data_IF_829611155639
#
_entry.id   IF_829611155639
#
_cell.length_a   1.000
_cell.length_b   1.000
_cell.length_c   1.000
_cell.angle_alpha   90.00
_cell.angle_beta   90.00
_cell.angle_gamma   90.00
#
_symmetry.space_group_name_H-M   'P 1'
#
loop_
_entity.id
_entity.type
_entity.pdbx_description
1 polymer ?
#
# COMPACT_ATOMS: atom_id res chain seq x y z
N UNK A 1 37.85 16.76 29.36
CA UNK A 1 36.97 17.00 29.89
C UNK A 1 36.03 17.46 28.30
N UNK A 2 35.89 18.39 28.13
CA UNK A 2 35.79 19.42 26.42
C UNK A 2 35.81 18.55 25.47
N UNK A 3 36.78 17.47 24.93
CA UNK A 3 36.83 16.47 23.45
C UNK A 3 35.83 15.58 23.55
N UNK A 4 35.15 15.33 24.73
CA UNK A 4 34.13 14.32 25.19
C UNK A 4 32.88 14.89 25.20
N UNK A 5 32.56 15.84 25.51
CA UNK A 5 31.62 16.99 25.12
C UNK A 5 31.40 17.20 23.43
N UNK A 6 32.21 17.61 23.13
CA UNK A 6 32.37 18.28 21.34
C UNK A 6 32.09 16.45 20.80
N UNK A 7 32.93 15.27 20.92
CA UNK A 7 32.22 14.18 20.45
C UNK A 7 31.07 14.02 20.38
N UNK A 8 30.15 13.79 21.68
CA UNK A 8 28.82 13.46 22.34
C UNK A 8 27.76 14.39 21.51
N UNK A 9 28.33 15.73 21.19
CA UNK A 9 27.39 16.54 19.95
C UNK A 9 27.43 16.14 19.25
N UNK A 10 28.93 15.78 18.41
CA UNK A 10 28.51 15.57 17.01
C UNK A 10 27.79 14.17 16.68
N UNK A 11 27.96 12.77 17.57
CA UNK A 11 27.49 12.07 17.78
C UNK A 11 26.06 12.20 17.63
N UNK A 12 25.25 13.44 18.55
CA UNK A 12 24.23 13.28 18.70
C UNK A 12 23.42 13.89 17.42
N UNK A 13 23.95 14.75 16.72
CA UNK A 13 23.76 15.94 15.55
C UNK A 13 23.93 14.72 14.00
N UNK A 14 24.57 13.38 14.57
CA UNK A 14 24.41 12.33 12.93
C UNK A 14 23.49 11.45 13.12
N UNK A 15 23.17 11.22 14.98
CA UNK A 15 21.59 10.14 14.56
C UNK A 15 20.80 11.16 14.64
N UNK A 16 21.10 12.63 14.60
CA UNK A 16 19.45 13.39 14.31
C UNK A 16 19.35 13.72 12.81
N UNK A 17 20.69 13.89 12.27
CA UNK A 17 20.47 14.04 10.74
C UNK A 17 19.67 13.04 10.28
N UNK A 18 20.05 11.65 10.70
CA UNK A 18 19.91 10.19 10.03
C UNK A 18 18.53 9.62 10.02
N UNK A 19 18.21 10.14 11.32
CA UNK A 19 16.59 9.83 11.58
C UNK A 19 15.44 10.88 10.96
N UNK A 20 15.94 12.30 10.72
CA UNK A 20 15.61 13.29 9.57
C UNK A 20 15.69 12.80 8.23
N UNK A 21 16.47 12.38 7.62
CA UNK A 21 16.87 11.93 6.30
C UNK A 21 16.08 11.03 6.22
N UNK A 22 15.79 9.65 7.07
CA UNK A 22 14.77 8.42 7.10
C UNK A 22 13.55 8.95 6.96
N UNK A 23 13.07 9.58 7.80
CA UNK A 23 11.66 10.12 7.51
C UNK A 23 11.33 11.18 6.53
N UNK A 24 12.40 11.76 6.00
CA UNK A 24 12.00 12.74 4.81
C UNK A 24 11.77 11.91 3.61
N UNK A 25 12.64 10.95 3.47
CA UNK A 25 12.76 9.82 2.62
C UNK A 25 11.61 8.87 2.62
N UNK A 26 10.85 8.24 3.69
CA UNK A 26 9.38 7.52 4.19
C UNK A 26 8.36 8.56 3.45
N UNK A 27 8.28 9.90 3.81
CA UNK A 27 7.67 10.94 3.39
C UNK A 27 7.65 10.99 1.62
N UNK A 28 8.80 11.38 1.48
CA UNK A 28 8.97 11.27 -0.01
C UNK A 28 8.43 9.96 -1.21
N UNK A 29 8.38 8.76 -0.25
CA UNK A 29 8.41 7.28 -0.86
C UNK A 29 6.87 7.45 -1.10
N UNK A 30 6.32 7.94 0.19
CA UNK A 30 4.63 7.90 -0.15
C UNK A 30 3.79 8.52 -0.70
N UNK A 31 4.56 9.84 -1.11
CA UNK A 31 3.91 10.88 -2.10
C UNK A 31 4.18 10.20 -3.61
N UNK A 32 5.32 9.56 -3.85
CA UNK A 32 5.69 9.05 -5.12
C UNK A 32 4.61 8.17 -4.97
N UNK A 33 4.50 6.97 -4.57
CA UNK A 33 3.78 6.15 -4.39
C UNK A 33 2.23 6.10 -4.79
N UNK A 34 1.77 7.00 -4.08
CA UNK A 34 0.50 7.84 -4.49
C UNK A 34 0.10 8.55 -5.31
N UNK A 35 0.93 9.39 -6.42
CA UNK A 35 1.08 9.83 -7.53
C UNK A 35 1.39 8.49 -8.46
N UNK A 36 1.96 7.41 -8.65
CA UNK A 36 1.91 6.61 -9.44
C UNK A 36 0.63 5.72 -9.47
N UNK A 37 0.29 5.49 -7.63
CA UNK A 37 -1.40 4.82 -8.18
C UNK A 37 -2.96 5.17 -8.68
N UNK A 38 -2.46 6.99 -7.99
CA UNK A 38 -3.66 7.73 -8.48
C UNK A 38 -3.34 7.64 -10.17
N UNK A 39 -2.48 7.96 -10.88
CA UNK A 39 -2.18 7.71 -12.12
C UNK A 39 -2.55 6.85 -13.07
N UNK A 40 -2.62 4.97 -12.14
CA UNK A 40 -2.73 4.16 -12.36
C UNK A 40 -4.46 3.55 -12.39
N UNK A 41 -4.56 3.95 -11.24
CA UNK A 41 -5.75 4.05 -10.77
C UNK A 41 -7.22 4.85 -12.15
N UNK A 42 -6.81 5.63 -12.27
CA UNK A 42 -7.53 6.14 -13.76
C UNK A 42 -7.62 5.42 -14.86
N UNK A 43 -6.80 4.21 -14.90
CA UNK A 43 -7.03 3.19 -15.94
C UNK A 43 -7.64 2.34 -15.63
N UNK A 44 -8.30 1.86 -14.47
CA UNK A 44 -9.33 1.14 -14.26
C UNK A 44 -10.67 1.54 -14.83
N UNK A 45 -11.11 2.84 -14.79
CA UNK A 45 -12.14 2.81 -15.49
C UNK A 45 -12.60 2.33 -17.02
N UNK A 46 -11.46 2.15 -17.99
CA UNK A 46 -11.47 1.66 -19.06
C UNK A 46 -11.65 0.04 -19.29
N UNK A 47 -11.61 -0.32 -18.20
CA UNK A 47 -11.52 -1.69 -18.36
C UNK A 47 -12.67 -2.69 -18.32
N UNK A 48 -13.48 -3.13 -18.82
CA UNK A 48 -14.68 -3.48 -19.09
C UNK A 48 -14.95 -4.51 -17.95
N UNK A 49 -14.51 -5.53 -17.87
CA UNK A 49 -14.12 -6.68 -17.19
C UNK A 49 -14.13 -6.69 -16.02
N UNK A 50 -14.92 -6.82 -14.95
CA UNK A 50 -15.25 -6.71 -13.69
C UNK A 50 -14.08 -7.38 -12.70
N UNK A 51 -13.65 -8.56 -12.73
CA UNK A 51 -12.70 -9.50 -12.42
C UNK A 51 -11.46 -8.68 -12.24
N UNK A 52 -11.23 -8.31 -14.05
CA UNK A 52 -9.90 -7.95 -14.36
C UNK A 52 -9.53 -6.64 -13.95
N UNK A 53 -10.53 -5.93 -13.39
CA UNK A 53 -10.53 -4.25 -12.67
C UNK A 53 -10.14 -4.52 -10.97
N UNK A 54 -10.60 -5.74 -10.72
CA UNK A 54 -10.15 -6.31 -9.44
C UNK A 54 -8.89 -6.39 -8.99
N UNK A 55 -8.80 -7.90 -9.91
CA UNK A 55 -7.06 -7.64 -9.97
C UNK A 55 -5.80 -6.91 -10.30
N UNK A 56 -6.34 -6.10 -11.30
CA UNK A 56 -5.14 -4.70 -11.51
C UNK A 56 -5.44 -3.81 -10.19
N UNK A 57 -6.26 -3.54 -9.61
CA UNK A 57 -6.36 -2.22 -8.14
C UNK A 57 -5.81 -3.13 -6.95
N UNK A 58 -5.68 -4.37 -7.01
CA UNK A 58 -5.36 -5.01 -5.83
C UNK A 58 -3.96 -4.74 -6.09
N UNK A 59 -3.11 -4.95 -7.73
CA UNK A 59 -1.80 -5.35 -8.23
C UNK A 59 -1.43 -3.36 -8.28
N UNK A 60 -2.59 -2.60 -8.27
CA UNK A 60 -1.78 -1.02 -7.97
C UNK A 60 -1.28 -1.10 -6.38
N UNK A 61 -2.53 -1.39 -5.40
CA UNK A 61 -1.81 -1.22 -4.22
C UNK A 61 -1.12 -1.76 -3.99
N UNK A 62 -0.46 -2.78 -4.14
CA UNK A 62 0.78 -3.77 -3.74
C UNK A 62 1.95 -2.94 -4.07
N UNK A 63 2.18 -2.84 -5.56
CA UNK A 63 3.22 -1.62 -5.83
C UNK A 63 3.18 -0.49 -5.19
N UNK A 64 1.85 0.26 -4.58
CA UNK A 64 2.17 1.54 -3.77
C UNK A 64 3.30 0.95 -2.29
N UNK A 65 2.78 -0.22 -1.45
CA UNK A 65 3.19 -0.87 -0.75
C UNK A 65 4.75 -1.27 -0.53
N UNK A 66 5.05 -1.82 -2.18
CA UNK A 66 6.32 -2.40 -2.16
C UNK A 66 7.49 -0.64 -2.41
N UNK A 67 6.92 0.13 -2.70
CA UNK A 67 7.62 1.67 -3.00
C UNK A 67 7.63 2.11 -1.89
N UNK A 68 6.77 2.08 -0.55
CA UNK A 68 7.24 2.46 0.66
C UNK A 68 7.85 1.73 1.61
N UNK A 69 8.24 0.03 0.96
CA UNK A 69 9.01 -0.60 1.66
C UNK A 69 8.57 -1.64 1.98
N UNK A 70 7.41 -2.53 2.37
CA UNK A 70 6.80 -3.38 2.59
C UNK A 70 7.21 -4.47 1.72
N UNK A 71 7.59 -5.73 1.95
CA UNK A 71 8.19 -6.96 1.48
C UNK A 71 6.99 -7.92 1.77
N UNK A 72 6.89 -9.30 0.56
CA UNK A 72 6.16 -10.27 1.11
C UNK A 72 5.16 -10.06 0.07
N UNK A 73 4.49 -11.37 0.38
CA UNK A 73 2.85 -11.40 -0.66
C UNK A 73 1.93 -10.29 -0.33
N UNK A 74 0.85 -10.28 -0.94
CA UNK A 74 0.53 -8.83 -0.88
C UNK A 74 -0.69 -9.50 0.84
N UNK A 75 -0.74 -10.62 1.17
CA UNK A 75 -1.72 -10.87 2.52
C UNK A 75 -0.37 -10.26 3.65
N UNK A 76 0.85 -10.88 3.40
CA UNK A 76 1.61 -10.64 4.48
C UNK A 76 1.85 -9.25 4.90
N UNK A 77 2.08 -8.27 4.03
CA UNK A 77 1.99 -7.09 3.98
C UNK A 77 0.71 -6.65 4.55
N UNK A 78 -0.51 -6.79 4.30
CA UNK A 78 -1.69 -6.41 4.70
C UNK A 78 -1.64 -6.94 6.39
N UNK A 79 -1.26 -8.00 6.45
CA UNK A 79 -0.87 -8.52 8.03
C UNK A 79 0.00 -7.43 8.95
N UNK A 80 1.04 -7.17 8.49
CA UNK A 80 1.99 -6.36 8.88
C UNK A 80 1.66 -5.10 9.33
N UNK A 81 0.68 -4.54 8.38
CA UNK A 81 -0.12 -3.24 8.12
C UNK A 81 -1.21 -3.11 8.96
N UNK A 82 -1.59 -3.97 9.58
CA UNK A 82 -3.24 -4.43 10.16
C UNK A 82 -3.22 -3.17 11.47
N UNK A 83 -3.59 -2.17 11.31
CA UNK A 83 -3.89 -1.47 12.65
C UNK A 83 -5.33 -1.57 12.99
N UNK A 84 -5.45 -1.64 14.04
CA UNK A 84 -7.02 -2.39 14.66
C UNK A 84 -8.72 -1.23 13.53
N UNK A 85 -8.89 -1.15 12.31
CA UNK A 85 -9.77 -0.36 11.95
C UNK A 85 -10.69 -1.43 10.36
N UNK A 86 -11.55 -0.85 10.52
CA UNK A 86 -13.08 -1.71 9.73
C UNK A 86 -12.40 -1.73 7.90
N UNK A 87 -11.32 -0.75 7.43
CA UNK A 87 -10.76 -0.74 6.68
C UNK A 87 -10.14 -2.04 6.16
N UNK A 88 -9.50 -2.54 7.36
CA UNK A 88 -8.48 -3.73 7.19
C UNK A 88 -9.55 -5.49 6.46
N UNK A 89 -10.92 -5.39 7.30
CA UNK A 89 -11.73 -6.22 7.20
C UNK A 89 -12.11 -6.31 5.82
N UNK A 90 -12.71 -5.03 5.22
CA UNK A 90 -13.36 -4.67 3.66
C UNK A 90 -12.05 -5.09 2.92
N UNK A 91 -10.71 -4.78 3.26
CA UNK A 91 -9.60 -5.24 2.35
C UNK A 91 -9.66 -6.44 1.87
N UNK A 92 -9.50 -7.32 3.17
CA UNK A 92 -9.40 -8.82 3.14
C UNK A 92 -10.38 -9.46 2.62
N UNK A 93 -11.36 -8.93 2.79
CA UNK A 93 -12.84 -9.22 2.11
C UNK A 93 -12.36 -9.53 0.51
N UNK A 94 -12.24 -8.26 -0.11
CA UNK A 94 -11.90 -7.78 -1.82
C UNK A 94 -10.85 -9.09 -2.32
N UNK A 95 -9.60 -9.10 -1.39
CA UNK A 95 -8.79 -10.22 -1.41
C UNK A 95 -8.93 -11.27 -1.66
N UNK A 96 -10.01 -11.91 -0.72
CA UNK A 96 -10.68 -13.19 -1.05
C UNK A 96 -11.12 -13.06 -2.30
N UNK A 97 -12.03 -12.37 -2.61
CA UNK A 97 -12.58 -12.21 -4.09
C UNK A 97 -11.88 -12.61 -4.86
N UNK A 98 -11.12 -11.56 -5.26
CA UNK A 98 -9.40 -11.53 -5.71
C UNK A 98 -8.56 -12.96 -5.94
N UNK A 99 -8.64 -13.75 -4.95
CA UNK A 99 -7.92 -15.24 -4.87
C UNK A 99 -9.18 -15.95 -5.50
N UNK A 100 -9.95 -16.08 -5.18
CA UNK A 100 -11.25 -16.68 -6.06
C UNK A 100 -11.71 -16.59 -7.50
N UNK A 101 -11.38 -15.45 -8.15
CA UNK A 101 -11.18 -14.88 -9.12
C UNK A 101 -9.81 -15.63 -10.10
N UNK A 102 -8.31 -15.64 -9.53
CA UNK A 102 -7.13 -16.20 -9.69
C UNK A 102 -7.27 -17.85 -10.10
N UNK A 103 -7.90 -18.38 -8.87
CA UNK A 103 -7.28 -19.79 -8.79
C UNK A 103 -9.22 -20.68 -9.15
N UNK A 104 -10.45 -19.95 -9.07
CA UNK A 104 -11.34 -20.85 -9.39
C UNK A 104 -11.73 -20.60 -10.87
N UNK A 105 -11.47 -21.34 -11.90
CA UNK A 105 -12.23 -21.22 -12.87
C UNK A 105 -13.83 -21.03 -12.82
N UNK A 106 -14.11 -19.76 -14.03
CA UNK A 106 -15.76 -19.84 -13.87
C UNK A 106 -16.51 -18.58 -12.91
N UNK A 107 -15.49 -18.57 -12.15
CA UNK A 107 -15.64 -17.24 -11.35
C UNK A 107 -16.39 -16.04 -11.98
N UNK A 108 -17.81 -15.84 -11.21
CA UNK A 108 -18.30 -14.64 -12.03
C UNK A 108 -18.58 -13.83 -11.53
N UNK A 109 -17.98 -11.99 -11.56
CA UNK A 109 -17.91 -11.24 -10.62
C UNK A 109 -18.67 -10.36 -10.91
N UNK A 110 -19.97 -9.77 -10.45
CA UNK A 110 -21.22 -9.17 -10.25
C UNK A 110 -19.98 -7.20 -10.62
N UNK A 111 -20.80 -6.67 -11.53
CA UNK A 111 -20.42 -5.20 -11.05
C UNK A 111 -20.79 -4.34 -9.68
N UNK A 112 -21.52 -5.20 -8.69
CA UNK A 112 -21.65 -4.52 -7.54
C UNK A 112 -20.52 -4.93 -6.90
N UNK A 113 -19.91 -6.39 -6.90
CA UNK A 113 -18.92 -6.81 -6.28
C UNK A 113 -17.59 -6.32 -6.50
N UNK A 114 -17.11 -6.10 -7.67
CA UNK A 114 -16.33 -5.45 -8.43
C UNK A 114 -16.15 -3.68 -8.05
N UNK A 115 -17.40 -3.10 -7.71
CA UNK A 115 -17.50 -1.66 -7.22
C UNK A 115 -17.20 -1.83 -5.55
N UNK A 116 -17.68 -2.72 -4.67
CA UNK A 116 -17.39 -3.19 -3.55
C UNK A 116 -15.98 -3.32 -3.02
N UNK A 117 -15.22 -3.51 -3.95
CA UNK A 117 -14.24 -4.43 -3.69
C UNK A 117 -12.81 -2.99 -3.92
N UNK A 118 -13.08 -2.58 -5.54
CA UNK A 118 -12.71 -1.14 -6.12
C UNK A 118 -12.38 -0.45 -4.67
N UNK A 119 -13.65 0.00 -3.93
CA UNK A 119 -13.72 0.72 -3.03
C UNK A 119 -13.28 0.74 -1.82
N UNK A 120 -13.27 -0.80 -1.54
CA UNK A 120 -11.94 -1.19 -0.27
C UNK A 120 -10.79 -0.47 -0.90
N UNK A 121 -10.22 -1.37 -1.77
CA UNK A 121 -8.61 -1.40 -2.15
C UNK A 121 -8.32 0.45 -1.97
N UNK A 122 -9.56 1.42 -2.27
CA UNK A 122 -8.97 2.85 -3.34
C UNK A 122 -9.12 3.08 -1.28
N UNK A 123 -9.95 3.18 -0.59
CA UNK A 123 -9.64 3.71 1.25
C UNK A 123 -8.73 3.30 1.27
N UNK A 124 -7.86 1.54 1.46
CA UNK A 124 -7.14 1.33 2.04
C UNK A 124 -5.78 2.08 1.45
N UNK A 125 -5.92 2.25 0.05
CA UNK A 125 -4.44 3.12 -0.98
C UNK A 125 -4.50 4.39 0.03
N UNK A 126 -5.55 5.47 0.10
CA UNK A 126 -5.33 6.46 0.79
C UNK A 126 -5.06 6.77 2.48
N UNK A 127 -5.21 5.32 3.06
CA UNK A 127 -4.72 5.23 4.19
C UNK A 127 -3.04 5.42 4.76
N UNK A 128 -2.26 5.01 3.56
CA UNK A 128 -0.71 4.87 3.52
C UNK A 128 -0.01 6.14 3.44
#
# INVERSE_FOLDING_TARGET
>A
MWTLMFSLIILALLVLGGVLFLWWKQKRMRAVSMSAAKKSWTKLDAIPDPGRRILEAQSIVDRALNTIGYRGTFGEKLKRIQSHHQEFSDVWEALKLRNRIAHEPGTRVTEKEAQKALKAFKRFLHTL
#
